data_IF_975962012763
#
_entry.id   IF_975962012763
#
_cell.length_a   1.000
_cell.length_b   1.000
_cell.length_c   1.000
_cell.angle_alpha   90.00
_cell.angle_beta   90.00
_cell.angle_gamma   90.00
#
_symmetry.space_group_name_H-M   'P 1'
#
loop_
_entity.id
_entity.type
_entity.pdbx_description
1 polymer ?
#
# COMPACT_ATOMS: atom_id res chain seq x y z
N UNK A 1 0.01 -3.30 52.62
CA UNK A 1 0.28 -3.42 51.44
C UNK A 1 -0.60 -4.21 50.67
N UNK A 2 -2.21 -3.13 50.18
CA UNK A 2 -2.82 -3.30 49.77
C UNK A 2 -2.82 -2.19 48.41
N UNK A 3 -2.87 -1.62 48.42
CA UNK A 3 -2.46 -0.10 47.38
C UNK A 3 -1.39 -0.60 46.02
N UNK A 4 -0.67 -1.40 45.83
CA UNK A 4 0.09 -1.54 44.77
C UNK A 4 -0.64 -2.70 43.60
N UNK A 5 -1.26 -3.93 44.23
CA UNK A 5 -2.09 -4.88 43.28
C UNK A 5 -2.82 -3.88 42.65
N UNK A 6 -3.38 -2.96 43.12
CA UNK A 6 -4.73 -1.95 42.06
C UNK A 6 -3.60 -1.23 41.12
N UNK A 7 -2.73 -0.86 41.29
CA UNK A 7 -2.02 -0.22 40.42
C UNK A 7 -1.46 -0.89 39.48
N UNK A 8 -0.75 -2.52 39.56
CA UNK A 8 -0.27 -2.81 38.89
C UNK A 8 -1.46 -3.81 37.56
N UNK A 9 -2.86 -3.59 38.50
CA UNK A 9 -3.82 -3.99 37.58
C UNK A 9 -4.04 -2.69 36.34
N UNK A 10 -4.05 -1.36 36.63
CA UNK A 10 -4.66 -0.17 36.21
C UNK A 10 -3.84 -0.05 35.10
N UNK A 11 -2.36 -0.01 35.58
CA UNK A 11 -1.34 -0.26 34.25
C UNK A 11 -1.00 -1.57 33.18
N UNK A 12 -1.38 -2.76 33.46
CA UNK A 12 -1.45 -3.92 32.92
C UNK A 12 -2.99 -3.42 31.57
N UNK A 13 -3.94 -2.87 32.18
CA UNK A 13 -5.41 -2.58 31.45
C UNK A 13 -4.59 -1.42 30.15
N UNK A 14 -4.34 0.01 30.78
CA UNK A 14 -3.65 0.72 30.39
C UNK A 14 -2.91 0.27 29.15
N UNK A 15 -1.75 -0.10 29.68
CA UNK A 15 -0.52 -0.98 28.10
C UNK A 15 -1.21 -1.80 27.57
N UNK A 16 -2.48 -2.94 27.67
CA UNK A 16 -2.64 -3.72 26.54
C UNK A 16 -3.87 -2.33 25.70
N UNK A 17 -4.39 -1.66 26.31
CA UNK A 17 -5.21 -0.64 25.12
C UNK A 17 -4.35 0.37 24.14
N UNK A 18 -3.29 0.40 24.59
CA UNK A 18 -2.37 1.59 23.74
C UNK A 18 -1.79 0.07 22.75
N UNK A 19 -1.88 -1.00 23.39
CA UNK A 19 -0.76 -1.71 22.31
C UNK A 19 -2.05 -2.33 21.33
N UNK A 20 -3.46 -3.06 21.49
CA UNK A 20 -4.38 -2.49 20.85
C UNK A 20 -4.95 -1.63 19.71
N UNK A 21 -4.49 -0.41 20.47
CA UNK A 21 -4.88 1.02 19.30
C UNK A 21 -3.57 0.75 18.57
N UNK A 22 -2.50 0.55 18.89
CA UNK A 22 -1.12 0.56 17.41
C UNK A 22 -1.62 0.07 16.47
N UNK A 23 -1.95 -1.29 16.31
CA UNK A 23 -2.33 -1.84 15.32
C UNK A 23 -3.05 -1.36 14.04
N UNK A 24 -3.97 0.06 14.56
CA UNK A 24 -4.93 0.50 13.04
C UNK A 24 -3.84 1.46 12.42
N UNK A 25 -2.64 1.69 13.00
CA UNK A 25 -1.74 2.96 11.69
C UNK A 25 -1.65 1.66 10.53
N UNK A 26 -1.65 2.19 9.52
CA UNK A 26 -1.90 0.95 8.32
C UNK A 26 -1.38 2.33 7.22
N UNK A 27 0.14 2.60 7.02
CA UNK A 27 1.06 3.05 6.13
C UNK A 27 0.60 2.62 4.36
N UNK A 28 -0.56 2.65 3.98
CA UNK A 28 -1.26 2.66 2.70
C UNK A 28 -0.48 3.85 1.98
N UNK A 29 -0.27 3.60 0.73
CA UNK A 29 0.50 4.56 -0.11
C UNK A 29 0.08 3.75 -1.41
N UNK A 30 0.18 5.54 -2.36
CA UNK A 30 -0.87 5.47 -3.68
C UNK A 30 0.36 5.18 -4.40
N UNK A 31 0.34 4.44 -5.77
CA UNK A 31 1.12 4.15 -6.02
C UNK A 31 0.94 4.31 -7.64
N UNK A 32 1.98 4.70 -8.51
CA UNK A 32 1.42 4.86 -10.20
C UNK A 32 2.45 3.69 -10.65
N UNK A 33 2.15 2.95 -11.63
CA UNK A 33 2.34 1.60 -12.26
C UNK A 33 2.45 2.03 -13.62
N UNK A 34 3.36 1.99 -14.62
CA UNK A 34 3.25 1.65 -16.26
C UNK A 34 3.88 -0.02 -16.67
N UNK A 35 3.33 -0.01 -17.39
CA UNK A 35 3.35 -2.01 -17.97
C UNK A 35 3.04 -1.73 -19.43
N UNK A 36 3.53 -2.80 -19.89
CA UNK A 36 2.86 -3.18 -21.05
C UNK A 36 1.75 -4.29 -20.81
N UNK A 37 0.71 -4.30 -21.52
CA UNK A 37 -0.35 -5.60 -21.40
C UNK A 37 0.03 -6.89 -22.61
N UNK A 38 -0.88 -7.80 -22.68
CA UNK A 38 -0.56 -8.98 -23.23
C UNK A 38 -1.08 -8.33 -24.76
N UNK A 39 -1.63 -7.46 -24.98
CA UNK A 39 -1.94 -6.92 -26.24
C UNK A 39 -0.90 -5.60 -26.80
N UNK A 40 0.06 -5.20 -25.79
CA UNK A 40 1.39 -4.62 -26.34
C UNK A 40 0.62 -3.28 -26.04
N UNK A 41 -0.23 -2.71 -25.97
CA UNK A 41 -0.54 -1.48 -25.03
C UNK A 41 -0.01 -0.99 -23.94
N UNK A 42 0.50 0.28 -23.89
CA UNK A 42 1.51 1.13 -22.70
C UNK A 42 0.54 1.58 -21.81
N UNK A 43 -0.18 0.37 -20.40
CA UNK A 43 -0.92 0.92 -19.51
C UNK A 43 -0.36 1.45 -18.46
N UNK A 44 -1.25 2.79 -17.76
CA UNK A 44 -0.99 3.48 -16.74
C UNK A 44 -1.99 3.27 -15.63
N UNK A 45 -1.44 2.23 -14.26
CA UNK A 45 -2.54 2.30 -13.07
C UNK A 45 -2.26 3.11 -11.95
N UNK A 46 -3.25 3.22 -11.26
CA UNK A 46 -2.70 3.80 -9.91
C UNK A 46 -3.88 2.91 -8.92
N UNK A 47 -2.92 2.58 -7.90
CA UNK A 47 -3.30 1.48 -6.82
C UNK A 47 -2.68 1.78 -5.39
N UNK A 48 -3.30 1.67 -4.34
CA UNK A 48 -3.19 1.68 -3.17
C UNK A 48 -2.73 0.42 -3.10
N UNK A 49 -1.46 0.46 -1.96
CA UNK A 49 -0.98 -0.80 -1.25
C UNK A 49 0.32 -0.27 0.18
N UNK A 50 0.26 -1.06 0.87
CA UNK A 50 0.90 -1.32 2.20
C UNK A 50 2.36 -0.71 1.76
N UNK A 51 2.84 -0.07 2.32
CA UNK A 51 4.60 -0.10 2.13
C UNK A 51 5.39 -1.32 2.65
N UNK A 52 6.33 -1.56 1.32
CA UNK A 52 7.15 -2.74 1.26
C UNK A 52 6.14 -3.95 0.82
N UNK A 53 5.55 -3.95 0.24
CA UNK A 53 4.03 -4.65 -0.34
C UNK A 53 4.45 -4.54 -1.75
N UNK A 54 5.24 -3.86 -2.59
CA UNK A 54 5.27 -3.54 -3.63
C UNK A 54 5.73 -4.14 -4.83
N UNK A 55 5.20 -5.02 -5.83
CA UNK A 55 5.45 -6.05 -6.69
C UNK A 55 4.23 -6.66 -6.61
N UNK A 56 3.82 -7.58 -7.40
CA UNK A 56 2.21 -8.52 -7.54
C UNK A 56 2.77 -10.22 -7.56
N UNK A 57 2.67 -10.02 -5.88
CA UNK A 57 2.40 -11.28 -5.29
C UNK A 57 0.83 -11.41 -4.55
N UNK A 58 0.73 -12.86 -4.60
CA UNK A 58 -0.65 -13.47 -4.40
C UNK A 58 -0.78 -12.85 -2.74
N UNK A 59 -1.94 -12.34 -2.64
CA UNK A 59 -2.26 -11.60 -1.37
C UNK A 59 -2.62 -10.49 -1.08
N UNK A 60 -2.33 -9.30 -1.71
CA UNK A 60 -2.71 -8.13 -1.93
C UNK A 60 -3.79 -8.10 -2.26
N UNK A 61 -3.98 -6.82 -1.43
CA UNK A 61 -5.53 -6.04 -1.50
C UNK A 61 -4.71 -4.27 -2.27
N UNK A 62 -4.65 -5.20 -3.84
CA UNK A 62 -4.62 -3.85 -4.88
C UNK A 62 -6.24 -3.63 -5.19
N UNK A 63 -6.58 -2.51 -4.76
CA UNK A 63 -7.50 -1.75 -5.28
C UNK A 63 -6.74 -0.67 -6.12
N UNK A 64 -7.53 -1.40 -7.55
CA UNK A 64 -7.08 0.02 -8.50
C UNK A 64 -8.13 0.70 -9.14
N UNK A 65 -8.10 1.92 -9.04
CA UNK A 65 -8.86 3.05 -8.65
C UNK A 65 -8.92 3.70 -10.40
N UNK A 66 -7.81 3.17 -11.11
CA UNK A 66 -7.90 4.27 -11.95
C UNK A 66 -6.66 3.04 -13.21
N UNK A 67 -7.26 2.22 -14.17
CA UNK A 67 -6.50 1.87 -15.55
C UNK A 67 -6.51 2.83 -16.99
N UNK A 68 -5.54 3.12 -17.00
CA UNK A 68 -5.80 3.76 -18.59
C UNK A 68 -4.21 3.23 -19.42
N UNK A 69 -5.06 2.76 -20.80
CA UNK A 69 -3.99 1.89 -22.00
C UNK A 69 -4.11 2.10 -22.95
N UNK A 70 -2.87 2.98 -23.65
CA UNK A 70 -3.19 3.37 -25.32
C UNK A 70 -1.86 3.01 -26.04
N UNK A 71 -2.18 2.70 -27.34
CA UNK A 71 -1.38 1.82 -27.90
C UNK A 71 0.29 3.01 -27.82
N UNK A 72 1.32 2.93 -28.03
CA UNK A 72 2.49 3.57 -28.48
C UNK A 72 2.29 4.40 -29.79
N UNK A 73 2.93 5.03 -30.19
CA UNK A 73 2.64 6.17 -31.44
C UNK A 73 3.40 5.26 -31.99
N UNK A 74 3.49 5.47 -34.06
CA UNK A 74 3.74 4.14 -34.99
C UNK A 74 5.18 4.49 -34.73
N UNK A 75 6.27 3.38 -34.39
CA UNK A 75 7.81 2.93 -34.39
C UNK A 75 7.75 3.30 -33.10
N UNK A 76 7.39 3.56 -32.21
CA UNK A 76 8.07 3.66 -30.89
C UNK A 76 7.41 2.18 -30.55
N UNK A 77 8.22 1.90 -29.17
CA UNK A 77 7.82 0.75 -28.31
C UNK A 77 7.42 1.20 -26.81
N UNK A 78 6.76 0.38 -25.90
CA UNK A 78 6.57 1.19 -24.53
C UNK A 78 7.39 0.94 -23.97
N UNK A 79 7.46 1.90 -23.06
CA UNK A 79 8.71 1.94 -22.06
C UNK A 79 8.76 0.74 -21.13
N UNK A 80 9.90 0.35 -20.43
CA UNK A 80 10.23 -0.50 -19.46
C UNK A 80 9.07 -0.30 -18.43
N UNK A 81 8.69 -1.36 -17.84
CA UNK A 81 7.50 -1.47 -16.80
C UNK A 81 8.45 -0.19 -15.28
N UNK A 82 7.41 0.17 -15.04
CA UNK A 82 8.05 1.35 -13.59
C UNK A 82 7.22 0.93 -12.74
N UNK A 83 7.15 1.07 -11.32
CA UNK A 83 6.20 0.91 -10.20
C UNK A 83 7.06 2.49 -9.30
N UNK A 84 6.07 3.43 -9.17
CA UNK A 84 6.79 4.54 -8.25
C UNK A 84 5.81 4.92 -7.15
N UNK A 85 5.71 5.36 -6.03
CA UNK A 85 4.78 5.99 -4.69
C UNK A 85 4.51 7.64 -5.78
N UNK A 86 3.18 7.62 -5.00
CA UNK A 86 3.01 8.73 -5.52
C UNK A 86 2.76 9.47 -4.55
N UNK A 87 4.21 10.34 -4.19
CA UNK A 87 4.67 11.47 -3.36
C UNK A 87 3.01 12.51 -3.59
N UNK A 88 2.68 12.81 -2.15
CA UNK A 88 1.90 14.24 -2.18
C UNK A 88 2.34 15.09 -2.05
N UNK A 89 1.55 16.23 -2.70
CA UNK A 89 2.21 17.66 -3.41
C UNK A 89 2.74 18.04 -2.30
#
# INVERSE_FOLDING_TARGET
>A
MKGTRAGLWALAVVALGVLLLGGCAQDDKIYVSNITDGHGRACTFVYTARDGSVGGGEGRDIDVSQLDCEYPPAGRMPGRPTTQPLSAP
#
